data_IF_350500756098
#
_entry.id   IF_350500756098
#
_cell.length_a   1.000
_cell.length_b   1.000
_cell.length_c   1.000
_cell.angle_alpha   90.00
_cell.angle_beta   90.00
_cell.angle_gamma   90.00
#
_symmetry.space_group_name_H-M   'P 1'
#
loop_
_entity.id
_entity.type
_entity.pdbx_description
1 polymer ?
#
# COMPACT_ATOMS: atom_id res chain seq x y z
N UNK A 1 27.60 1.28 -4.18
CA UNK A 1 27.21 2.50 -2.59
C UNK A 1 26.12 3.31 -2.93
N UNK A 2 26.23 4.13 -4.27
CA UNK A 2 24.97 4.71 -4.69
C UNK A 2 23.88 4.02 -4.70
N UNK A 3 24.08 2.66 -5.73
CA UNK A 3 22.71 2.26 -6.29
C UNK A 3 21.75 1.63 -5.01
N UNK A 4 22.22 1.19 -3.66
CA UNK A 4 21.86 1.26 -2.72
C UNK A 4 21.22 1.92 -1.55
N UNK A 5 22.03 3.21 -1.68
CA UNK A 5 21.15 4.34 -1.30
C UNK A 5 20.47 4.97 -1.48
N UNK A 6 20.37 5.00 -3.32
CA UNK A 6 18.73 5.12 -3.64
C UNK A 6 18.40 4.43 -3.69
N UNK A 7 17.98 3.16 -3.49
CA UNK A 7 17.16 2.08 -2.96
C UNK A 7 16.78 2.74 -1.54
N UNK A 8 17.09 2.72 -0.73
CA UNK A 8 16.92 3.71 0.55
C UNK A 8 16.29 4.88 0.63
N UNK A 9 16.57 5.92 -0.45
CA UNK A 9 15.71 7.02 -0.59
C UNK A 9 14.71 6.78 -1.14
N UNK A 10 13.96 5.69 -2.46
CA UNK A 10 12.76 5.60 -3.17
C UNK A 10 12.09 4.83 -1.88
N UNK A 11 12.93 3.80 -1.04
CA UNK A 11 11.63 2.83 0.28
C UNK A 11 11.46 4.22 1.50
N UNK A 12 11.91 5.10 1.39
CA UNK A 12 11.59 6.22 2.79
C UNK A 12 10.55 7.03 1.75
N UNK A 13 10.85 7.31 0.75
CA UNK A 13 9.77 8.21 0.19
C UNK A 13 7.95 7.37 -0.45
N UNK A 14 8.44 5.99 -0.92
CA UNK A 14 7.56 4.91 -0.40
C UNK A 14 6.63 5.03 0.75
N UNK A 15 7.10 4.55 1.77
CA UNK A 15 6.95 4.88 3.07
C UNK A 15 5.95 6.01 3.05
N UNK A 16 6.86 6.91 3.16
CA UNK A 16 5.53 8.44 3.16
C UNK A 16 4.51 8.14 2.53
N UNK A 17 4.66 8.48 0.93
CA UNK A 17 3.54 8.47 0.00
C UNK A 17 2.99 7.68 0.21
N UNK A 18 3.02 5.96 0.35
CA UNK A 18 2.04 4.88 0.51
C UNK A 18 1.02 5.57 1.83
N UNK A 19 1.93 6.19 3.20
CA UNK A 19 0.25 6.77 4.10
C UNK A 19 -0.12 7.53 3.62
N UNK A 20 0.48 8.82 2.79
CA UNK A 20 -0.81 9.70 2.52
C UNK A 20 -1.07 9.35 1.06
N UNK A 21 -1.11 8.20 0.05
CA UNK A 21 -1.93 7.77 -1.01
C UNK A 21 -3.18 6.64 -0.04
N UNK A 22 -2.66 6.09 0.90
CA UNK A 22 -3.44 5.12 1.78
C UNK A 22 -4.42 5.97 2.16
N UNK A 23 -4.16 6.85 3.23
CA UNK A 23 -5.22 7.96 3.72
C UNK A 23 -6.29 8.59 2.78
N UNK A 24 -5.43 8.95 1.63
CA UNK A 24 -6.33 9.25 0.77
C UNK A 24 -7.80 8.46 0.15
N UNK A 25 -7.26 7.04 -0.40
CA UNK A 25 -7.86 6.38 -0.35
C UNK A 25 -8.97 5.45 -0.07
N UNK A 26 -8.87 5.81 1.26
CA UNK A 26 -9.90 5.65 2.32
C UNK A 26 -10.97 7.01 2.81
N UNK A 27 -10.51 8.27 2.73
CA UNK A 27 -11.39 9.26 2.09
C UNK A 27 -11.85 9.05 1.35
N UNK A 28 -11.49 8.66 0.18
CA UNK A 28 -12.33 8.28 -1.02
C UNK A 28 -13.42 7.53 -1.03
N UNK A 29 -13.13 6.12 -0.49
CA UNK A 29 -13.60 5.26 -0.05
C UNK A 29 -14.77 5.70 1.00
N UNK A 30 -15.12 6.10 1.69
CA UNK A 30 -15.84 7.13 2.52
C UNK A 30 -16.48 8.34 1.99
N UNK A 31 -16.11 9.16 1.01
CA UNK A 31 -17.04 9.90 0.21
C UNK A 31 -18.07 9.15 -1.15
N UNK A 32 -17.90 8.07 -1.61
CA UNK A 32 -18.18 7.15 -2.44
C UNK A 32 -19.21 6.32 -2.03
N UNK A 33 -18.75 5.53 -1.01
CA UNK A 33 -20.00 4.97 0.31
C UNK A 33 -20.82 5.56 0.44
N UNK A 34 -22.26 5.76 0.50
CA UNK A 34 -23.25 5.85 1.60
C UNK A 34 -23.26 5.30 3.43
N UNK A 35 -23.17 7.10 3.99
CA UNK A 35 -22.58 6.29 5.29
C UNK A 35 -23.76 5.30 5.91
N UNK A 36 -24.99 5.17 5.44
CA UNK A 36 -26.21 4.01 5.39
C UNK A 36 -25.76 3.13 5.37
N UNK A 37 -24.75 2.49 4.65
CA UNK A 37 -24.16 1.21 4.41
C UNK A 37 -23.00 1.03 4.97
N UNK A 38 -22.29 -0.07 6.07
CA UNK A 38 -21.66 -0.62 6.65
C UNK A 38 -20.85 -1.22 5.43
N UNK A 39 -19.37 -0.76 5.13
CA UNK A 39 -18.46 -1.44 4.38
C UNK A 39 -17.89 -2.83 5.43
N UNK A 40 -17.56 -3.89 4.72
CA UNK A 40 -16.90 -4.70 5.25
C UNK A 40 -15.15 -4.12 5.34
N UNK A 41 -15.24 -4.51 6.55
CA UNK A 41 -13.49 -3.91 6.27
C UNK A 41 -12.38 -4.25 5.54
N UNK A 42 -12.59 -5.85 5.04
CA UNK A 42 -11.96 -6.13 4.13
C UNK A 42 -12.10 -5.77 2.62
N UNK A 43 -13.14 -5.02 2.44
CA UNK A 43 -13.25 -3.74 1.02
C UNK A 43 -12.93 -2.51 1.70
N UNK A 44 -12.80 -1.87 2.53
CA UNK A 44 -12.11 -0.96 2.84
C UNK A 44 -10.35 -1.69 2.95
N UNK A 45 -10.09 -2.55 3.05
CA UNK A 45 -8.57 -2.88 3.18
C UNK A 45 -7.96 -2.82 2.07
N UNK A 46 -8.65 -3.88 0.77
CA UNK A 46 -8.30 -3.40 -0.53
C UNK A 46 -8.28 -2.07 -1.45
N UNK A 47 -8.91 -0.92 -0.68
CA UNK A 47 -9.10 0.28 -1.59
C UNK A 47 -7.64 0.83 -0.85
N UNK A 48 -7.27 1.00 0.47
CA UNK A 48 -6.31 1.19 0.75
C UNK A 48 -5.01 0.43 0.63
N UNK A 49 -5.27 -1.03 0.52
CA UNK A 49 -3.81 -1.55 0.17
C UNK A 49 -3.20 -1.27 -1.35
N UNK A 50 -4.50 -0.71 -2.05
CA UNK A 50 -4.07 -0.64 -3.57
C UNK A 50 -3.89 0.79 -3.30
N UNK A 51 -4.08 1.80 -2.72
CA UNK A 51 -4.01 2.79 -2.57
C UNK A 51 -2.40 2.94 -2.44
N UNK A 52 -1.76 2.34 -1.23
CA UNK A 52 -0.46 2.13 -0.66
C UNK A 52 0.61 1.45 -1.70
N UNK A 53 -0.26 0.63 -2.46
CA UNK A 53 0.77 0.20 -3.56
C UNK A 53 1.06 0.78 -4.65
N UNK A 54 0.11 1.78 -5.48
CA UNK A 54 -0.09 2.94 -6.05
C UNK A 54 1.25 3.49 -5.53
N UNK A 55 1.31 4.17 -4.59
CA UNK A 55 2.36 4.78 -4.09
C UNK A 55 4.18 4.53 -4.01
N UNK A 56 3.97 3.00 -4.03
CA UNK A 56 5.28 1.80 -4.18
C UNK A 56 5.64 2.51 -5.79
N UNK A 57 4.20 1.98 -6.19
CA UNK A 57 4.59 1.86 -7.89
C UNK A 57 5.30 2.99 -8.25
N UNK A 58 4.85 4.44 -7.90
CA UNK A 58 5.57 5.89 -8.29
C UNK A 58 6.67 5.87 -8.09
N UNK A 59 7.20 5.72 -6.69
CA UNK A 59 8.57 5.34 -5.93
C UNK A 59 9.65 4.83 -7.17
N UNK A 60 8.84 3.62 -7.44
CA UNK A 60 9.82 2.55 -8.17
C UNK A 60 9.76 2.64 -9.48
N UNK A 61 8.83 3.34 -10.09
CA UNK A 61 8.91 3.70 -11.48
C UNK A 61 10.53 3.92 -12.37
N UNK A 62 10.49 3.10 -13.49
CA UNK A 62 11.79 3.34 -14.21
C UNK A 62 10.87 3.77 -15.95
N UNK A 63 11.04 4.81 -15.89
CA UNK A 63 10.55 5.43 -17.25
C UNK A 63 11.16 4.58 -18.70
N UNK A 64 11.91 4.94 -18.29
CA UNK A 64 12.93 4.48 -19.42
C UNK A 64 13.11 2.11 -19.67
N UNK A 65 12.53 2.00 -18.83
CA UNK A 65 12.45 0.95 -18.57
C UNK A 65 11.72 0.20 -19.80
N UNK A 66 11.86 -1.28 -19.83
CA UNK A 66 10.55 -1.82 -20.93
C UNK A 66 9.62 -2.03 -20.18
N UNK A 67 8.53 -1.79 -20.86
CA UNK A 67 7.29 -1.67 -20.38
C UNK A 67 6.57 -2.61 -19.49
N UNK A 68 6.71 -4.12 -19.76
CA UNK A 68 7.20 -5.22 -19.22
C UNK A 68 7.42 -5.44 -17.61
N UNK A 69 8.77 -4.64 -17.44
CA UNK A 69 9.25 -4.06 -15.87
C UNK A 69 8.59 -3.30 -15.06
N UNK A 70 7.79 -2.38 -15.83
CA UNK A 70 6.72 -1.65 -14.91
C UNK A 70 5.45 -1.86 -15.12
N UNK A 71 5.12 -2.60 -15.62
CA UNK A 71 4.00 -3.84 -15.56
C UNK A 71 4.20 -4.72 -14.47
N UNK A 72 5.17 -5.40 -14.76
CA UNK A 72 5.70 -6.48 -13.21
C UNK A 72 6.02 -5.58 -11.78
N UNK A 73 6.38 -4.34 -11.86
CA UNK A 73 7.06 -3.22 -10.79
C UNK A 73 5.26 -3.04 -10.49
N UNK A 74 4.16 -2.51 -10.94
CA UNK A 74 2.95 -2.36 -10.80
C UNK A 74 2.01 -3.17 -9.95
N UNK A 75 2.02 -4.49 -10.92
CA UNK A 75 1.37 -5.67 -9.89
C UNK A 75 2.55 -6.35 -8.89
N UNK A 76 3.28 -5.91 -8.57
CA UNK A 76 4.31 -6.74 -7.56
C UNK A 76 3.31 -5.86 -6.12
N UNK A 77 3.39 -4.41 -6.66
CA UNK A 77 3.39 -3.20 -6.21
C UNK A 77 1.99 -3.55 -5.25
N UNK A 78 1.18 -3.32 -6.29
CA UNK A 78 -0.65 -3.49 -5.88
C UNK A 78 -0.62 -4.57 -4.86
N UNK A 79 -0.62 -5.41 -5.25
CA UNK A 79 -0.68 -7.12 -5.11
C UNK A 79 -0.38 -7.18 -3.85
N UNK A 80 0.93 -6.88 -3.56
CA UNK A 80 1.46 -6.90 -1.94
C UNK A 80 0.71 -5.40 -1.35
N UNK A 81 0.56 -4.07 -1.34
CA UNK A 81 -0.64 -3.42 -0.67
C UNK A 81 -1.67 -4.05 -0.50
N UNK A 82 -2.25 -4.68 -1.26
CA UNK A 82 -4.18 -5.28 -1.18
C UNK A 82 -3.58 -6.55 0.08
N UNK A 83 -2.36 -7.21 -0.05
CA UNK A 83 -2.19 -8.38 0.79
C UNK A 83 -1.62 -7.60 2.04
N UNK A 84 -0.86 -6.37 2.09
CA UNK A 84 -0.75 -5.61 3.51
C UNK A 84 -1.62 -5.21 3.85
N UNK A 85 -2.85 -4.33 3.97
CA UNK A 85 -3.57 -4.14 3.58
C UNK A 85 -4.92 -5.14 4.48
N UNK A 86 -5.06 -5.86 3.69
CA UNK A 86 -5.70 -7.24 4.38
C UNK A 86 -5.16 -7.81 5.55
N UNK A 87 -4.12 -8.10 5.95
CA UNK A 87 -3.13 -8.08 6.88
C UNK A 87 -3.29 -7.67 8.07
N UNK A 88 -3.46 -6.06 8.01
CA UNK A 88 -3.80 -4.86 8.70
C UNK A 88 -5.00 -5.32 9.14
N UNK A 89 -6.42 -6.15 8.20
CA UNK A 89 -7.78 -5.80 8.70
C UNK A 89 -7.89 -7.16 10.21
N UNK A 90 -7.01 -8.18 9.73
CA UNK A 90 -6.72 -9.38 10.69
C UNK A 90 -6.32 -8.59 11.69
N UNK A 91 -5.26 -7.74 11.78
CA UNK A 91 -4.66 -6.94 13.30
C UNK A 91 -5.27 -5.98 14.08
N UNK A 92 -6.38 -5.50 13.16
CA UNK A 92 -7.34 -4.39 13.80
C UNK A 92 -8.24 -5.22 14.75
N UNK A 93 -8.62 -6.41 14.52
CA UNK A 93 -9.90 -6.75 14.83
C UNK A 93 -9.78 -8.51 15.18
N UNK A 94 -8.96 -8.59 16.05
CA UNK A 94 -8.24 -10.07 16.00
C UNK A 94 -9.45 -10.93 16.91
N UNK A 95 -10.50 -10.37 17.40
CA UNK A 95 -11.16 -11.02 17.79
C UNK A 95 -12.77 -11.16 17.25
N UNK A 96 -13.21 -10.34 15.79
CA UNK A 96 -14.20 -10.47 14.98
C UNK A 96 -15.42 -9.74 15.74
N UNK A 97 -14.98 -8.78 16.70
CA UNK A 97 -16.02 -9.10 17.70
C UNK A 97 -16.14 -6.95 17.82
N UNK A 98 -15.47 -6.17 16.87
CA UNK A 98 -15.35 -5.12 16.48
C UNK A 98 -17.00 -4.51 16.25
N UNK A 99 -17.38 -3.01 16.34
CA UNK A 99 -18.24 -2.70 15.59
C UNK A 99 -17.50 -2.35 14.39
N UNK A 100 -17.44 -3.12 13.28
CA UNK A 100 -17.43 -2.64 12.05
C UNK A 100 -17.66 -1.19 11.67
N UNK A 101 -18.65 -0.84 12.04
CA UNK A 101 -19.18 0.71 12.10
C UNK A 101 -18.67 1.79 13.01
N UNK A 102 -17.94 1.32 14.26
CA UNK A 102 -17.07 2.47 14.80
C UNK A 102 -15.17 2.46 13.67
N UNK A 103 -15.13 1.64 13.38
CA UNK A 103 -13.92 1.88 12.10
C UNK A 103 -14.63 2.15 10.87
N UNK A 104 -15.65 2.07 10.20
CA UNK A 104 -16.09 2.43 8.84
C UNK A 104 -16.74 4.20 9.27
N UNK A 105 -16.68 4.70 10.68
CA UNK A 105 -17.58 5.85 10.44
C UNK A 105 -16.29 6.97 10.56
N UNK A 106 -15.32 6.52 10.75
CA UNK A 106 -13.91 7.79 10.67
C UNK A 106 -12.54 7.57 10.17
N UNK A 107 -11.63 8.31 9.70
CA UNK A 107 -10.74 8.44 9.28
C UNK A 107 -9.69 8.27 10.25
N UNK A 108 -9.73 9.15 11.18
CA UNK A 108 -9.14 8.94 12.84
C UNK A 108 -10.03 7.82 13.42
N UNK A 109 -10.18 6.85 12.93
CA UNK A 109 -10.18 5.75 13.76
C UNK A 109 -9.32 4.72 14.14
N UNK A 110 -9.02 4.53 15.12
CA UNK A 110 -7.55 3.90 15.14
C UNK A 110 -7.60 2.49 14.81
N UNK A 111 -8.43 2.01 14.46
CA UNK A 111 -8.60 0.96 13.86
C UNK A 111 -8.50 0.48 11.96
N UNK A 112 -8.56 1.79 11.89
CA UNK A 112 -7.89 2.18 10.26
C UNK A 112 -6.46 2.42 9.93
N UNK A 113 -5.79 2.26 11.06
CA UNK A 113 -4.65 3.26 11.02
C UNK A 113 -3.39 1.65 10.62
N UNK A 114 -3.84 0.56 11.10
CA UNK A 114 -3.36 -0.66 10.82
C UNK A 114 -3.75 -1.06 9.22
N UNK A 115 -4.54 -0.87 8.33
CA UNK A 115 -4.57 -0.98 7.32
C UNK A 115 -3.95 -0.30 6.45
N UNK A 116 -3.21 1.06 6.63
CA UNK A 116 -2.62 1.85 6.08
C UNK A 116 -0.91 1.58 6.29
N UNK A 117 -1.21 1.41 7.88
CA UNK A 117 0.55 0.94 8.25
C UNK A 117 1.04 -0.57 7.28
N UNK A 118 0.09 -1.88 7.33
CA UNK A 118 0.57 -2.80 6.81
C UNK A 118 0.54 -2.73 5.04
N UNK A 119 -0.41 -2.12 4.74
CA UNK A 119 0.00 -1.53 3.16
C UNK A 119 0.52 -1.18 2.56
N UNK A 120 1.20 -0.34 3.42
CA UNK A 120 2.44 0.78 3.16
C UNK A 120 3.90 -0.26 3.17
N UNK A 121 3.70 -0.26 4.77
CA UNK A 121 4.81 -1.71 4.49
C UNK A 121 5.36 -2.69 3.81
N UNK A 122 4.28 -3.63 3.52
CA UNK A 122 4.24 -4.66 2.47
C UNK A 122 4.48 -4.23 1.16
N UNK A 123 3.81 -3.45 0.85
CA UNK A 123 3.81 -2.70 -0.53
C UNK A 123 5.61 -2.25 -0.69
N UNK A 124 5.82 -1.62 0.33
CA UNK A 124 7.06 -0.88 0.02
C UNK A 124 8.59 -2.16 0.01
N UNK A 125 8.45 -3.12 0.82
CA UNK A 125 9.11 -3.93 1.39
C UNK A 125 9.32 -4.70 -0.15
N UNK A 126 7.76 -5.22 -0.68
CA UNK A 126 7.76 -6.04 -2.14
C UNK A 126 9.05 -5.40 -3.09
N UNK A 127 8.33 -3.69 -3.37
CA UNK A 127 8.94 -2.80 -4.55
C UNK A 127 10.10 -2.84 -4.38
N UNK A 128 10.40 -2.56 -2.93
CA UNK A 128 11.97 -2.80 -3.03
C UNK A 128 13.26 -4.02 -2.90
N UNK A 129 12.54 -5.08 -2.37
CA UNK A 129 13.20 -6.15 -2.88
C UNK A 129 13.01 -6.63 -4.52
N UNK A 130 11.98 -6.20 -5.18
CA UNK A 130 11.70 -6.55 -6.60
C UNK A 130 13.05 -5.61 -7.19
N UNK A 131 13.29 -4.06 -6.83
CA UNK A 131 14.02 -3.72 -7.53
C UNK A 131 15.45 -3.55 -7.11
N UNK A 132 15.92 -4.41 -6.03
CA UNK A 132 16.87 -4.83 -5.62
C UNK A 132 17.38 -6.29 -6.57
N UNK A 133 16.28 -6.92 -6.79
CA UNK A 133 16.49 -8.03 -7.43
C UNK A 133 16.87 -7.29 -8.79
N UNK A 134 16.10 -6.26 -9.85
CA UNK A 134 16.84 -6.18 -11.01
C UNK A 134 17.65 -5.23 -11.02
N UNK A 135 18.24 -4.70 -10.23
CA UNK A 135 19.49 -4.00 -9.80
C UNK A 135 20.75 -5.09 -9.85
N UNK A 136 20.33 -6.61 -9.42
CA UNK A 136 20.96 -7.63 -9.38
C UNK A 136 21.37 -8.26 -10.78
N UNK A 137 19.69 -8.74 -11.59
CA UNK A 137 19.48 -9.41 -12.63
C UNK A 137 20.32 -8.80 -13.94
N UNK A 138 19.74 -7.54 -14.11
CA UNK A 138 19.58 -6.57 -15.33
C UNK A 138 21.19 -5.35 -14.94
N UNK A 139 21.25 -5.56 -14.31
CA UNK A 139 22.79 -4.32 -14.14
C UNK A 139 22.59 -2.85 -14.30
N UNK A 140 21.47 -2.74 -14.00
CA UNK A 140 20.73 -1.36 -13.91
C UNK A 140 21.48 -0.43 -12.81
N UNK A 141 21.99 0.95 -13.92
CA UNK A 141 22.82 1.73 -13.59
C UNK A 141 21.75 2.89 -12.53
#
# INVERSE_FOLDING_TARGET
MERIFALFIRAGLATIFGFMFGAMFMIGTFWVVPPIIILPMWLLSISVGFGCGLAGFVCFLKPEAKTTINLTTFLIACLSGVIGGYLGSIMSDPEGVRNVRLVASSVTSPDVTPFIYMGTFISTAATSAWYAYRLWLYNED
#
